data_IF_287476723125
#
_entry.id   IF_287476723125
#
_cell.length_a   1.000
_cell.length_b   1.000
_cell.length_c   1.000
_cell.angle_alpha   90.00
_cell.angle_beta   90.00
_cell.angle_gamma   90.00
#
_symmetry.space_group_name_H-M   'P 1'
#
loop_
_entity.id
_entity.type
_entity.pdbx_description
1 polymer ?
#
# COMPACT_ATOMS: atom_id res chain seq x y z
N UNK A 1 -0.43 -25.20 -9.24
CA UNK A 1 -1.11 -24.14 -8.91
C UNK A 1 -0.99 -23.49 -9.62
N UNK A 2 -2.33 -22.65 -10.28
CA UNK A 2 -2.24 -21.63 -10.90
C UNK A 2 -1.82 -20.27 -10.02
N UNK A 3 -1.21 -18.94 -11.03
CA UNK A 3 -1.01 -17.76 -10.40
C UNK A 3 -2.26 -17.18 -9.49
N UNK A 4 -3.70 -17.70 -9.84
CA UNK A 4 -4.72 -17.03 -9.70
C UNK A 4 -4.87 -18.25 -7.91
N UNK A 5 -5.02 -19.09 -7.97
CA UNK A 5 -5.45 -19.85 -6.63
C UNK A 5 -4.15 -19.31 -5.57
N UNK A 6 -2.69 -18.60 -6.21
CA UNK A 6 -2.01 -18.00 -4.95
C UNK A 6 -2.64 -17.28 -4.63
N UNK A 7 -2.39 -16.36 -5.83
CA UNK A 7 -3.06 -14.73 -5.30
C UNK A 7 -4.55 -14.59 -4.37
N UNK A 8 -5.33 -15.62 -4.57
CA UNK A 8 -6.73 -16.17 -3.63
C UNK A 8 -6.31 -15.96 -1.93
N UNK A 9 -4.81 -16.57 -1.65
CA UNK A 9 -4.36 -16.51 -0.36
C UNK A 9 -4.22 -15.29 0.44
N UNK A 10 -3.82 -14.28 -0.58
CA UNK A 10 -3.66 -12.84 0.04
C UNK A 10 -5.35 -12.25 0.55
N UNK A 11 -5.26 -11.75 1.44
CA UNK A 11 -6.69 -11.72 2.09
C UNK A 11 -7.32 -10.57 1.29
N UNK A 12 -6.52 -9.38 0.56
CA UNK A 12 -6.95 -8.78 -0.36
C UNK A 12 -8.02 -9.54 -1.11
N UNK A 13 -7.46 -10.44 -1.96
CA UNK A 13 -8.05 -11.05 -2.77
C UNK A 13 -9.22 -12.08 -2.51
N UNK A 14 -9.36 -12.01 -1.26
CA UNK A 14 -10.45 -13.34 -0.98
C UNK A 14 -11.86 -13.79 -1.12
N UNK A 15 -12.17 -12.18 -1.13
CA UNK A 15 -13.89 -11.93 -1.78
C UNK A 15 -13.95 -11.79 -3.81
N UNK A 16 -12.85 -12.27 -4.46
CA UNK A 16 -12.97 -11.93 -6.09
C UNK A 16 -12.72 -13.50 -5.77
N UNK A 17 -14.39 -13.35 -7.00
CA UNK A 17 -14.50 -14.36 -8.12
C UNK A 17 -12.83 -15.09 -8.91
N UNK A 18 -13.05 -16.25 -9.50
CA UNK A 18 -12.52 -16.69 -10.54
C UNK A 18 -12.14 -15.65 -11.99
N UNK A 19 -13.45 -15.61 -12.20
CA UNK A 19 -13.33 -14.70 -13.45
C UNK A 19 -13.07 -13.38 -13.12
N UNK A 20 -13.41 -12.71 -12.33
CA UNK A 20 -12.15 -11.05 -11.92
C UNK A 20 -11.05 -11.62 -11.34
N UNK A 21 -10.40 -12.80 -10.57
CA UNK A 21 -8.85 -12.95 -10.49
C UNK A 21 -8.72 -13.11 -11.86
N UNK A 22 -9.25 -13.99 -13.17
CA UNK A 22 -8.52 -14.21 -13.97
C UNK A 22 -8.03 -12.83 -15.35
N UNK A 23 -8.97 -11.46 -14.60
CA UNK A 23 -8.83 -10.10 -15.44
C UNK A 23 -7.55 -9.26 -14.38
N UNK A 24 -7.51 -9.63 -13.34
CA UNK A 24 -6.66 -9.17 -12.46
C UNK A 24 -5.58 -9.33 -12.10
N UNK A 25 -5.15 -11.05 -11.95
CA UNK A 25 -4.06 -11.49 -11.85
C UNK A 25 -3.08 -11.30 -13.37
N UNK A 26 -3.52 -11.29 -14.35
CA UNK A 26 -2.44 -10.78 -15.39
C UNK A 26 -1.45 -9.44 -15.08
N UNK A 27 -1.89 -8.44 -14.22
CA UNK A 27 -1.77 -7.29 -14.66
C UNK A 27 -0.57 -6.97 -13.48
N UNK A 28 -0.40 -8.08 -12.45
CA UNK A 28 0.39 -8.25 -11.48
C UNK A 28 1.63 -9.02 -11.78
N UNK A 29 2.34 -8.44 -11.63
CA UNK A 29 4.09 -9.04 -11.31
C UNK A 29 4.57 -9.10 -9.96
N UNK A 30 5.72 -9.80 -9.59
CA UNK A 30 6.42 -10.37 -8.13
C UNK A 30 7.46 -9.61 -8.40
N UNK A 31 7.70 -8.33 -7.45
CA UNK A 31 8.90 -8.01 -7.59
C UNK A 31 9.85 -8.35 -5.84
N UNK A 32 10.75 -8.46 -5.32
CA UNK A 32 11.26 -9.03 -4.32
C UNK A 32 12.43 -7.47 -4.26
N UNK A 33 12.28 -7.51 -2.58
CA UNK A 33 12.96 -6.63 -1.95
C UNK A 33 14.08 -7.46 -0.44
N UNK A 34 15.66 -6.76 -0.56
CA UNK A 34 16.03 -6.91 0.38
C UNK A 34 16.10 -5.89 1.43
N UNK A 35 16.33 -6.35 3.07
CA UNK A 35 15.92 -5.67 4.20
C UNK A 35 16.39 -4.57 3.90
N UNK A 36 16.54 -3.04 4.26
CA UNK A 36 16.72 -1.77 4.17
C UNK A 36 16.78 -1.09 2.73
N UNK A 37 15.90 -2.01 1.61
CA UNK A 37 15.96 -1.32 0.46
C UNK A 37 14.79 -0.53 0.21
N UNK A 38 14.50 0.73 -0.19
CA UNK A 38 14.21 1.56 -0.74
C UNK A 38 13.17 1.02 -1.82
N UNK A 39 11.66 1.08 -1.38
CA UNK A 39 10.63 0.28 -1.98
C UNK A 39 9.63 1.72 -2.97
N UNK A 40 9.51 2.67 -2.25
CA UNK A 40 9.32 4.16 -2.29
C UNK A 40 9.48 5.18 -2.00
N UNK A 41 10.52 5.92 -3.10
CA UNK A 41 11.12 6.97 -2.73
C UNK A 41 10.05 8.03 -1.95
N UNK A 42 10.84 9.21 -1.30
CA UNK A 42 10.28 10.33 -0.48
C UNK A 42 10.15 10.95 -2.13
N UNK A 43 8.53 11.72 -2.30
CA UNK A 43 8.41 12.26 -3.02
C UNK A 43 8.34 11.87 -4.87
N UNK A 44 8.33 10.31 -4.86
CA UNK A 44 8.05 9.68 -5.96
C UNK A 44 6.66 10.60 -6.25
N UNK A 45 6.74 10.41 -7.85
CA UNK A 45 5.68 9.90 -9.02
C UNK A 45 5.57 8.46 -9.20
N UNK A 46 5.22 7.34 -8.17
CA UNK A 46 5.21 5.99 -8.78
C UNK A 46 3.44 6.13 -8.37
N UNK A 47 3.87 5.23 -9.90
CA UNK A 47 2.38 4.83 -10.30
C UNK A 47 1.95 3.40 -10.62
N UNK A 48 2.80 2.82 -9.72
CA UNK A 48 2.59 1.54 -9.10
C UNK A 48 1.28 1.42 -8.12
N UNK A 49 0.77 0.15 -7.87
CA UNK A 49 -0.19 -0.51 -7.19
C UNK A 49 0.92 -1.52 -6.80
N UNK A 50 1.18 -1.33 -4.96
CA UNK A 50 1.71 -2.43 -4.45
C UNK A 50 0.89 -3.23 -2.89
N UNK A 51 1.05 -4.46 -3.20
CA UNK A 51 0.39 -5.72 -1.99
C UNK A 51 1.59 -6.12 -1.76
N UNK A 52 1.84 -6.27 -0.12
CA UNK A 52 2.59 -6.74 0.40
C UNK A 52 2.04 -8.46 0.28
N UNK A 53 2.81 -9.84 0.13
CA UNK A 53 2.68 -11.02 0.02
C UNK A 53 3.46 -11.51 0.82
N UNK A 54 4.65 -11.33 1.12
CA UNK A 54 5.41 -11.81 2.38
C UNK A 54 6.39 -10.95 3.13
N UNK A 55 7.07 -10.59 4.51
CA UNK A 55 8.17 -9.70 4.69
C UNK A 55 7.26 -9.12 5.80
N UNK A 56 8.05 -7.93 5.56
CA UNK A 56 7.36 -6.76 6.63
C UNK A 56 8.36 -5.04 5.55
N UNK A 57 7.31 -4.43 5.49
CA UNK A 57 7.60 -2.89 5.03
C UNK A 57 7.45 -1.92 6.31
N UNK A 58 8.08 -0.96 6.75
CA UNK A 58 7.72 0.16 7.59
C UNK A 58 7.35 1.08 6.22
N UNK A 59 6.28 1.73 6.31
CA UNK A 59 5.67 3.17 5.77
C UNK A 59 6.15 4.35 6.33
N UNK A 60 7.09 4.97 5.59
CA UNK A 60 7.19 6.20 6.32
C UNK A 60 6.42 7.63 6.17
N UNK A 61 5.70 8.40 7.15
CA UNK A 61 5.16 9.68 6.57
C UNK A 61 6.21 10.89 7.48
N UNK A 62 6.74 11.54 6.76
CA UNK A 62 7.59 12.67 6.44
C UNK A 62 6.95 14.18 6.79
N UNK A 63 6.90 14.36 7.89
CA UNK A 63 6.07 15.89 7.59
C UNK A 63 7.18 16.85 8.73
N UNK A 64 7.19 18.39 7.81
CA UNK A 64 7.69 19.33 8.85
C UNK A 64 7.20 20.06 9.86
N UNK A 65 8.00 19.85 11.26
CA UNK A 65 6.92 20.69 12.05
C UNK A 65 7.04 22.22 11.88
N UNK A 66 6.91 22.81 11.47
CA UNK A 66 6.93 24.25 11.31
C UNK A 66 7.69 24.79 10.96
N UNK A 67 8.73 26.08 11.69
CA UNK A 67 10.04 26.40 10.87
C UNK A 67 11.53 25.82 11.50
N UNK A 68 10.97 24.78 11.76
CA UNK A 68 12.67 23.46 12.61
C UNK A 68 13.03 22.55 11.38
N UNK A 69 13.84 22.63 11.31
CA UNK A 69 14.80 21.26 9.89
C UNK A 69 14.26 20.15 10.82
N UNK A 70 13.41 19.82 11.65
CA UNK A 70 12.94 18.64 12.47
C UNK A 70 11.74 17.47 11.38
N UNK A 71 12.13 17.05 10.73
CA UNK A 71 11.26 15.71 10.48
C UNK A 71 10.79 15.00 11.03
N UNK A 72 9.03 14.73 11.67
CA UNK A 72 8.14 14.05 11.88
C UNK A 72 8.35 13.17 10.96
N UNK A 73 8.69 11.72 11.56
CA UNK A 73 8.71 10.38 10.65
C UNK A 73 7.37 10.03 11.32
N UNK A 74 6.43 9.47 11.40
CA UNK A 74 5.39 8.13 11.44
C UNK A 74 5.45 7.10 10.81
N UNK A 75 6.11 6.05 11.63
CA UNK A 75 6.72 4.80 10.61
C UNK A 75 5.28 3.67 11.64
N UNK A 76 4.66 2.77 10.15
CA UNK A 76 3.68 1.69 10.33
C UNK A 76 3.93 0.70 9.88
N UNK A 77 4.48 -0.65 10.14
CA UNK A 77 5.02 -1.98 9.99
C UNK A 77 3.44 -1.98 8.79
N UNK A 78 3.80 -3.08 8.10
CA UNK A 78 2.61 -3.55 7.29
C UNK A 78 3.21 -5.22 6.85
N UNK A 79 2.12 -6.03 7.66
CA UNK A 79 1.67 -7.33 7.33
C UNK A 79 1.19 -7.56 6.06
N UNK A 80 1.50 -9.32 5.91
CA UNK A 80 1.49 -9.77 4.38
C UNK A 80 -0.36 -9.57 4.45
N UNK A 81 -0.60 -9.46 3.15
CA UNK A 81 -2.37 -9.25 2.68
C UNK A 81 -2.43 -7.81 2.63
N UNK A 82 -1.56 -6.64 2.56
CA UNK A 82 -2.33 -6.00 2.47
C UNK A 82 -1.30 -4.99 1.55
N UNK A 83 -2.30 -3.81 0.93
CA UNK A 83 -1.83 -2.52 0.37
C UNK A 83 -0.73 -2.17 0.82
N UNK A 84 -0.05 -1.57 0.27
CA UNK A 84 1.36 -0.59 0.61
C UNK A 84 1.22 0.76 -0.50
N UNK A 85 0.55 0.61 -1.68
CA UNK A 85 0.86 1.67 -2.64
C UNK A 85 -0.61 1.67 -3.15
N UNK A 86 -1.57 2.72 -3.43
CA UNK A 86 -2.39 2.48 -4.19
C UNK A 86 -3.01 3.94 -5.38
N UNK A 87 -2.00 4.98 -4.62
CA UNK A 87 -2.61 6.46 -4.95
C UNK A 87 -2.86 6.41 -6.78
N UNK A 88 -2.04 5.67 -7.32
CA UNK A 88 -2.50 5.67 -9.01
C UNK A 88 -3.41 4.95 -9.64
N UNK A 89 -3.99 3.84 -8.53
CA UNK A 89 -5.58 3.57 -9.10
C UNK A 89 -6.60 4.11 -8.67
N UNK A 90 -6.28 5.25 -8.04
CA UNK A 90 -7.65 6.10 -7.87
C UNK A 90 -7.45 7.79 -8.08
N UNK A 91 -6.33 7.81 -7.73
CA UNK A 91 -6.16 9.40 -8.20
C UNK A 91 -5.48 9.65 -9.86
N UNK A 92 -5.94 11.22 -9.90
CA UNK A 92 -5.62 11.09 -11.57
C UNK A 92 -4.73 12.51 -11.03
N UNK A 93 -4.35 13.27 -10.31
CA UNK A 93 -4.55 14.66 -9.34
C UNK A 93 -3.37 14.57 -8.27
N UNK A 94 -2.36 14.36 -9.25
CA UNK A 94 -1.05 14.23 -8.12
C UNK A 94 -0.78 14.35 -7.00
N UNK A 95 -1.47 13.28 -6.50
CA UNK A 95 -1.04 13.29 -5.02
C UNK A 95 -0.33 12.37 -4.13
N UNK A 96 0.81 11.61 -5.23
CA UNK A 96 1.91 10.88 -4.80
C UNK A 96 3.17 12.08 -3.62
N UNK A 97 3.72 10.95 -3.02
CA UNK A 97 4.59 11.66 -2.29
C UNK A 97 4.28 11.75 -0.74
N UNK A 98 3.07 11.60 -0.30
CA UNK A 98 2.79 11.71 0.84
C UNK A 98 3.66 10.72 1.57
N UNK A 99 4.06 9.62 1.48
CA UNK A 99 4.65 8.12 2.12
C UNK A 99 5.95 7.87 1.30
N UNK A 100 6.94 7.61 2.20
CA UNK A 100 7.82 6.65 1.56
C UNK A 100 7.93 5.00 2.01
N UNK A 101 8.28 4.01 1.70
CA UNK A 101 8.19 2.70 2.11
C UNK A 101 9.75 2.14 2.12
N UNK A 102 9.82 1.21 2.75
CA UNK A 102 10.96 0.56 2.82
C UNK A 102 11.11 -1.27 3.10
N UNK A 103 11.40 -1.64 2.64
CA UNK A 103 11.83 -3.39 3.60
C UNK A 103 12.32 -3.03 4.74
N UNK A 104 12.11 -4.25 5.79
CA UNK A 104 12.52 -4.08 7.35
C UNK A 104 13.25 -5.73 7.08
N UNK A 105 12.44 -6.16 6.51
CA UNK A 105 13.43 -7.71 6.07
C UNK A 105 12.99 -7.90 4.62
N UNK A 106 13.65 -9.33 4.31
CA UNK A 106 13.32 -9.94 2.92
C UNK A 106 11.79 -9.90 2.69
N UNK A 107 11.37 -9.15 1.55
CA UNK A 107 9.96 -8.75 1.44
C UNK A 107 9.83 -9.09 0.15
N UNK A 108 8.80 -9.93 -0.46
CA UNK A 108 7.71 -10.00 -1.35
C UNK A 108 6.61 -9.26 -1.78
N UNK A 109 6.58 -8.53 -3.05
CA UNK A 109 5.51 -7.70 -3.25
C UNK A 109 5.02 -8.18 -4.51
N UNK A 110 3.72 -8.13 -4.95
CA UNK A 110 3.18 -7.52 -5.91
C UNK A 110 3.02 -6.47 -6.70
N UNK A 111 3.39 -6.23 -7.85
CA UNK A 111 3.43 -4.69 -8.63
C UNK A 111 2.30 -5.11 -9.82
N UNK A 112 1.76 -3.84 -9.90
CA UNK A 112 0.93 -3.72 -11.49
C UNK A 112 0.55 -2.14 -11.61
N UNK A 113 0.74 -1.97 -12.90
CA UNK A 113 0.42 -0.22 -13.05
C UNK A 113 -0.60 0.14 -12.77
N UNK A 114 -0.88 1.51 -12.19
CA UNK A 114 -2.14 1.63 -11.36
C UNK A 114 -2.96 2.30 -12.52
N UNK A 115 -3.09 2.33 -13.63
CA UNK A 115 -3.97 2.88 -14.70
C UNK A 115 -4.36 1.48 -15.21
N UNK A 116 -3.82 0.29 -15.46
CA UNK A 116 -4.44 -0.80 -16.17
C UNK A 116 -4.89 -1.44 -14.82
N UNK A 117 -4.41 -1.04 -13.54
CA UNK A 117 -5.62 -1.85 -12.36
C UNK A 117 -7.08 -0.45 -12.65
N UNK A 118 -7.02 -0.08 -12.87
CA UNK A 118 -8.11 1.39 -12.78
C UNK A 118 -8.74 1.25 -13.64
N UNK A 119 -7.86 0.79 -14.98
CA UNK A 119 -8.86 0.78 -16.21
C UNK A 119 -9.74 -0.76 -16.24
N UNK A 120 -9.11 -1.76 -15.18
CA UNK A 120 -9.61 -3.25 -15.23
C UNK A 120 -11.14 -2.72 -14.04
N UNK A 121 -10.95 -1.93 -13.53
CA UNK A 121 -12.05 -1.91 -12.33
C UNK A 121 -13.36 -1.20 -13.19
N UNK A 122 -13.05 -0.12 -13.70
CA UNK A 122 -13.77 0.36 -14.65
C UNK A 122 -14.62 -0.65 -15.70
N UNK A 123 -13.91 -1.26 -16.07
CA UNK A 123 -14.39 -2.20 -17.16
C UNK A 123 -15.22 -3.48 -16.43
N UNK A 124 -14.99 -3.49 -15.05
CA UNK A 124 -15.68 -4.35 -14.03
C UNK A 124 -16.05 -3.62 -12.75
N UNK A 125 -17.24 -2.95 -12.77
CA UNK A 125 -17.40 -2.33 -11.72
C UNK A 125 -17.63 -2.63 -10.46
N UNK A 126 -18.25 -4.42 -10.30
CA UNK A 126 -18.49 -5.35 -9.24
C UNK A 126 -17.16 -5.75 -8.41
N UNK A 127 -16.18 -5.69 -9.78
CA UNK A 127 -14.40 -5.99 -9.14
C UNK A 127 -14.18 -4.99 -8.36
N UNK A 128 -14.09 -3.84 -9.15
CA UNK A 128 -13.91 -2.41 -8.84
C UNK A 128 -14.51 -1.90 -7.63
N UNK A 129 -15.72 -2.04 -6.76
CA UNK A 129 -16.44 -1.84 -5.60
C UNK A 129 -15.24 -2.91 -4.35
N UNK A 130 -15.05 -3.67 -5.36
CA UNK A 130 -14.38 -5.03 -3.89
C UNK A 130 -12.74 -4.35 -3.71
N UNK A 131 -12.18 -3.92 -5.06
CA UNK A 131 -11.05 -3.51 -4.87
C UNK A 131 -11.06 -2.15 -3.88
N UNK A 132 -11.63 -1.11 -4.65
CA UNK A 132 -11.92 0.48 -3.59
C UNK A 132 -12.30 -0.03 -2.25
N UNK A 133 -13.06 -1.21 -1.64
CA UNK A 133 -13.03 -1.64 -0.45
C UNK A 133 -11.74 -1.61 0.47
N UNK A 134 -11.08 -2.88 -0.12
CA UNK A 134 -9.74 -3.40 0.45
C UNK A 134 -8.84 -1.95 0.75
N UNK A 135 -9.37 -0.96 -0.69
CA UNK A 135 -8.22 0.23 -0.15
C UNK A 135 -8.43 1.12 1.06
N UNK A 136 -10.28 1.22 0.73
CA UNK A 136 -10.45 2.25 2.30
C UNK A 136 -10.53 1.07 4.09
N UNK A 137 -10.08 -0.14 3.40
CA UNK A 137 -9.69 -0.66 4.89
C UNK A 137 -8.43 0.03 5.66
N UNK A 138 -7.68 -0.19 4.43
CA UNK A 138 -6.27 0.19 4.36
C UNK A 138 -6.08 1.77 4.71
N UNK A 139 -6.88 2.35 4.09
CA UNK A 139 -6.72 3.95 4.52
C UNK A 139 -7.83 3.82 6.12
N UNK A 140 -8.38 3.23 6.45
CA UNK A 140 -9.31 3.22 7.85
C UNK A 140 -8.18 2.93 8.92
N UNK A 141 -7.92 1.48 8.93
CA UNK A 141 -6.44 1.01 9.68
C UNK A 141 -5.40 2.27 9.52
N UNK A 142 -4.54 2.87 8.69
CA UNK A 142 -3.37 3.58 8.72
C UNK A 142 -4.10 4.97 9.51
N UNK A 143 -5.05 5.52 9.13
CA UNK A 143 -5.30 7.11 10.20
C UNK A 143 -5.64 6.27 11.64
N UNK A 144 -6.29 5.15 11.95
CA UNK A 144 -6.05 4.99 13.36
C UNK A 144 -4.49 4.57 14.08
N UNK A 145 -3.74 4.02 13.33
CA UNK A 145 -2.33 3.61 13.74
C UNK A 145 -1.80 5.23 13.73
N UNK A 146 -2.04 6.37 12.70
CA UNK A 146 -1.21 7.26 12.91
C UNK A 146 -1.99 8.11 14.01
N UNK A 147 -3.21 7.98 14.39
CA UNK A 147 -3.76 8.89 15.71
C UNK A 147 -3.09 8.21 16.76
N UNK A 148 -3.24 7.04 17.13
CA UNK A 148 -1.89 6.04 18.17
C UNK A 148 -0.97 6.65 18.16
N UNK A 149 -0.14 6.57 17.19
CA UNK A 149 1.49 7.37 17.38
C UNK A 149 1.42 8.86 17.76
N UNK A 150 0.23 9.37 17.06
CA UNK A 150 0.35 11.39 17.41
C UNK A 150 0.24 11.16 19.23
N UNK A 151 -1.20 10.38 19.41
CA UNK A 151 -1.47 10.19 21.21
C UNK A 151 0.02 10.03 22.19
N UNK A 152 0.73 8.84 21.63
CA UNK A 152 2.10 8.54 22.33
C UNK A 152 2.42 9.45 22.52
N UNK A 153 2.93 10.65 21.39
CA UNK A 153 3.60 11.39 21.59
C UNK A 153 3.26 12.49 22.27
N UNK A 154 2.30 12.73 21.79
CA UNK A 154 1.50 13.98 22.87
C UNK A 154 1.87 13.53 24.21
N UNK A 155 2.05 12.72 24.77
CA UNK A 155 1.37 12.08 26.43
C UNK A 155 3.60 12.02 26.48
N UNK A 156 4.15 12.25 25.81
CA UNK A 156 5.75 11.81 25.79
C UNK A 156 6.04 13.72 26.00
N UNK A 157 5.71 14.25 25.51
CA UNK A 157 6.23 15.85 25.53
C UNK A 157 5.68 16.48 27.10
N UNK A 158 4.45 15.35 28.03
CA UNK A 158 4.07 16.04 28.77
C UNK A 158 4.35 15.38 29.98
N UNK A 159 5.77 15.07 30.26
CA UNK A 159 6.41 14.30 31.15
C UNK A 159 8.30 14.75 31.29
#
# INVERSE_FOLDING_TARGET
MSKIEELKKISIFAGFSDGEMGKLAPLFGERKFQAGEVMIPEQAENREVMILVDGQVAVEVATSLGQSSEKLVLTMELTPGRIIEWSCAIDTVKSGGTASARAVKETTVLVADGQAVFKACREDPGMGVKFIHQILLVVASRLKDTRLQLVSMAAQCNS
#
